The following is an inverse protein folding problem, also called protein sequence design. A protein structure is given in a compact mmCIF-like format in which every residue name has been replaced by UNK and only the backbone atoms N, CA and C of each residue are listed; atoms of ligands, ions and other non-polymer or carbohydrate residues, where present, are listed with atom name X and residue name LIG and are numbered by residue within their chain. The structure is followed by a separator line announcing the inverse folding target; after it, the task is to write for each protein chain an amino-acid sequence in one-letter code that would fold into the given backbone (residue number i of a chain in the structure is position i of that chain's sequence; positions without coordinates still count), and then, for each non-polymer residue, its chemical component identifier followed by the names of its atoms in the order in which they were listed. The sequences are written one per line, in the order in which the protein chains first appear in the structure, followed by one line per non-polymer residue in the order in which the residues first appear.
data_IF_389209817618
#
_entry.id   IF_389209817618
#
_cell.length_a   1.000
_cell.length_b   1.000
_cell.length_c   1.000
_cell.angle_alpha   90.00
_cell.angle_beta   90.00
_cell.angle_gamma   90.00
#
_symmetry.space_group_name_H-M   'P 1'
#
loop_
_entity.id
_entity.type
_entity.pdbx_description
1 polymer ?
#
# COMPACT_ATOMS: atom_id res chain seq x y z
N UNK A 1 6.77 24.23 -19.15
CA UNK A 1 5.73 24.34 -19.06
C UNK A 1 6.03 22.96 -17.61
N UNK A 2 4.91 22.16 -17.40
CA UNK A 2 4.84 21.17 -16.53
C UNK A 2 3.87 20.15 -17.40
N UNK A 3 4.39 18.58 -17.77
CA UNK A 3 3.76 18.10 -18.55
C UNK A 3 1.96 18.07 -18.43
N UNK A 4 1.38 18.07 -19.63
CA UNK A 4 -0.02 18.38 -19.30
C UNK A 4 -0.79 16.47 -19.17
N UNK A 5 -1.05 16.65 -18.49
CA UNK A 5 -2.07 15.19 -17.99
C UNK A 5 -3.24 15.35 -17.76
N UNK A 6 -4.01 14.22 -18.59
CA UNK A 6 -5.26 14.48 -18.59
C UNK A 6 -6.11 14.18 -17.16
N UNK A 7 -5.46 13.80 -16.03
CA UNK A 7 -5.69 13.04 -14.64
C UNK A 7 -4.44 13.47 -13.93
N UNK A 8 -5.17 14.09 -12.88
CA UNK A 8 -4.39 14.58 -11.51
C UNK A 8 -4.89 13.93 -10.55
N UNK A 9 -3.98 12.72 -9.43
CA UNK A 9 -4.92 12.61 -8.45
C UNK A 9 -4.06 12.86 -7.53
N UNK A 10 -4.52 13.73 -6.06
CA UNK A 10 -3.76 14.02 -5.01
C UNK A 10 -4.25 13.29 -4.15
N UNK A 11 -3.17 12.47 -3.79
CA UNK A 11 -3.01 11.20 -2.56
C UNK A 11 -2.62 9.68 -2.93
N UNK A 12 -1.92 8.68 -2.67
CA UNK A 12 -1.57 7.46 -3.56
C UNK A 12 -2.25 6.81 -2.14
N UNK A 13 -3.79 7.12 -1.43
CA UNK A 13 -3.78 6.17 -0.40
C UNK A 13 -4.72 5.18 -1.99
N UNK A 14 -5.41 4.28 -0.96
CA UNK A 14 -6.48 3.32 -1.67
C UNK A 14 -7.08 3.72 -2.92
N UNK A 15 -7.74 4.54 -2.47
CA UNK A 15 -8.65 5.62 -3.52
C UNK A 15 -8.09 6.14 -4.86
N UNK A 16 -6.63 6.61 -4.36
CA UNK A 16 -6.47 7.18 -5.64
C UNK A 16 -5.21 6.84 -6.12
N UNK A 17 -4.97 5.31 -5.81
CA UNK A 17 -4.01 4.30 -6.52
C UNK A 17 -5.74 3.36 -7.36
N UNK A 18 -6.15 3.34 -6.95
CA UNK A 18 -7.26 2.93 -7.45
C UNK A 18 -7.74 3.80 -8.59
N UNK A 19 -8.51 5.07 -8.32
CA UNK A 19 -8.07 5.67 -9.63
C UNK A 19 -7.39 6.15 -10.41
N UNK A 20 -5.80 5.80 -9.98
CA UNK A 20 -5.10 6.57 -11.22
C UNK A 20 -4.49 4.54 -12.07
N UNK A 21 -5.02 3.86 -11.68
CA UNK A 21 -4.72 2.44 -12.42
C UNK A 21 -6.16 2.60 -13.11
N UNK A 22 -6.85 2.96 -12.64
CA UNK A 22 -8.55 2.76 -13.90
C UNK A 22 -8.46 4.06 -14.73
N UNK A 23 -7.74 5.30 -14.83
CA UNK A 23 -7.79 6.19 -15.65
C UNK A 23 -6.71 5.64 -16.63
N UNK A 24 -5.33 4.82 -15.80
CA UNK A 24 -4.41 4.34 -16.91
C UNK A 24 -4.85 3.35 -17.42
N UNK A 25 -5.71 2.42 -17.04
CA UNK A 25 -6.51 1.49 -17.93
C UNK A 25 -7.70 1.86 -19.35
N UNK A 26 -8.03 3.04 -19.11
CA UNK A 26 -8.83 4.46 -20.35
C UNK A 26 -7.80 4.42 -20.98
N UNK A 27 -6.49 4.40 -21.08
CA UNK A 27 -5.53 5.08 -22.01
C UNK A 27 -5.13 6.81 -21.64
N UNK A 28 -5.38 7.00 -19.89
CA UNK A 28 -4.78 8.46 -19.59
C UNK A 28 -3.42 8.41 -19.32
N UNK A 29 -2.98 9.68 -19.46
CA UNK A 29 -1.81 9.92 -18.65
C UNK A 29 -2.41 10.46 -17.31
N UNK A 30 -1.74 9.68 -16.15
CA UNK A 30 -2.03 10.14 -14.68
C UNK A 30 -0.82 10.62 -14.42
N UNK A 31 -1.12 12.07 -13.11
CA UNK A 31 -0.25 12.19 -12.20
C UNK A 31 -0.77 12.14 -11.24
N UNK A 32 0.16 11.44 -9.99
CA UNK A 32 -0.07 11.31 -8.45
C UNK A 32 0.73 12.17 -8.06
N UNK A 33 0.11 12.71 -6.94
CA UNK A 33 0.97 13.91 -6.14
C UNK A 33 0.15 13.35 -4.13
N UNK A 34 1.52 12.56 -3.88
CA UNK A 34 1.73 11.95 -2.33
C UNK A 34 2.88 12.81 -1.88
N UNK A 35 2.46 13.04 -0.38
CA UNK A 35 3.17 13.94 0.10
C UNK A 35 3.81 13.02 1.69
N UNK A 36 3.42 11.84 2.12
CA UNK A 36 2.91 10.82 3.42
C UNK A 36 3.49 9.60 2.54
N UNK A 37 3.31 8.47 3.41
CA UNK A 37 3.72 7.16 2.82
C UNK A 37 2.89 6.65 2.14
N UNK A 38 2.90 5.97 0.48
CA UNK A 38 2.17 5.37 -0.34
C UNK A 38 1.34 4.39 0.52
N UNK A 39 0.63 4.29 -0.21
CA UNK A 39 -1.02 3.52 0.04
C UNK A 39 -1.58 4.02 1.70
N UNK A 40 -1.30 5.38 1.66
CA UNK A 40 -2.06 5.95 2.93
C UNK A 40 -2.33 5.40 3.98
N UNK A 41 -3.63 5.48 4.65
CA UNK A 41 -4.01 4.93 6.12
C UNK A 41 -4.78 3.43 6.00
N UNK A 42 -4.54 3.40 4.72
CA UNK A 42 -4.99 2.00 4.58
C UNK A 42 -3.81 1.08 4.44
N UNK A 43 -2.95 1.19 4.11
CA UNK A 43 -1.84 0.66 4.19
C UNK A 43 -1.01 0.64 5.56
N UNK A 44 -0.56 2.10 5.66
CA UNK A 44 -0.34 2.26 7.20
C UNK A 44 -1.16 2.69 8.13
N UNK A 45 -1.09 1.80 9.48
CA UNK A 45 -1.99 2.75 10.92
C UNK A 45 -3.09 2.21 10.06
N UNK A 46 -3.69 1.21 9.73
CA UNK A 46 -4.87 0.99 9.33
C UNK A 46 -5.39 -0.59 8.92
N UNK A 47 -6.02 -0.68 7.77
CA UNK A 47 -6.69 -2.42 7.50
C UNK A 47 -5.50 -3.16 7.54
N UNK A 48 -4.14 -3.05 6.81
CA UNK A 48 -3.17 -3.62 6.43
C UNK A 48 -2.67 -3.99 8.03
N UNK A 49 -2.07 -3.16 8.65
CA UNK A 49 -1.39 -3.09 9.67
C UNK A 49 -2.52 -3.71 10.95
N UNK A 50 -3.90 -3.34 11.31
CA UNK A 50 -4.92 -3.96 12.23
C UNK A 50 -4.96 -5.58 11.90
N UNK A 51 -4.80 -5.92 10.51
CA UNK A 51 -5.47 -7.21 10.00
C UNK A 51 -4.08 -8.02 10.38
N UNK A 52 -2.86 -7.73 10.04
CA UNK A 52 -1.68 -8.31 10.56
C UNK A 52 -1.41 -8.87 11.72
N UNK A 53 -1.79 -7.51 12.66
CA UNK A 53 -1.50 -8.28 14.06
C UNK A 53 -2.57 -9.07 14.29
N UNK A 54 -4.09 -8.49 14.10
CA UNK A 54 -5.23 -9.58 14.72
C UNK A 54 -5.09 -11.32 14.27
N UNK A 55 -4.02 -11.38 12.81
CA UNK A 55 -3.77 -12.54 12.57
C UNK A 55 -2.43 -13.31 13.39
N UNK A 56 -1.78 -12.45 13.90
CA UNK A 56 -0.91 -12.30 14.63
C UNK A 56 -1.09 -13.04 16.43
N UNK A 57 -2.46 -12.61 16.32
CA UNK A 57 -3.11 -12.71 17.31
C UNK A 57 -3.66 -13.97 17.52
N UNK A 58 -4.34 -14.35 16.51
CA UNK A 58 -5.27 -15.16 16.61
C UNK A 58 -3.92 -16.99 16.71
N UNK A 59 -3.09 -16.39 15.88
CA UNK A 59 -1.79 -17.56 15.91
C UNK A 59 -1.61 -17.94 17.35
N UNK A 60 -1.29 -17.00 18.03
CA UNK A 60 -0.96 -16.92 19.22
C UNK A 60 -2.03 -17.54 20.46
N UNK A 61 -3.37 -17.36 19.97
CA UNK A 61 -4.35 -17.92 20.51
C UNK A 61 -4.37 -19.54 20.49
N UNK A 62 -4.08 -19.61 19.33
CA UNK A 62 -4.24 -20.95 18.68
C UNK A 62 -3.37 -21.40 19.06
N UNK A 63 -2.23 -21.36 19.53
CA UNK A 63 -0.62 -21.85 20.09
C UNK A 63 -0.69 -21.99 21.56
N UNK A 64 -1.40 -21.41 22.18
CA UNK A 64 -2.01 -21.26 23.41
C UNK A 64 -3.04 -22.26 23.96
N UNK A 65 -4.11 -22.75 22.90
CA UNK A 65 -4.73 -23.93 23.07
C UNK A 65 -3.95 -25.23 24.01
N UNK A 66 -5.37 -25.87 24.60
CA UNK A 66 -4.88 -26.90 25.37
C UNK A 66 -5.99 -27.80 25.55
N UNK A 67 -7.53 -27.81 24.63
CA UNK A 67 -8.40 -28.27 24.19
C UNK A 67 -8.59 -29.22 23.29
N UNK A 68 -7.68 -29.28 22.23
CA UNK A 68 -7.39 -29.85 21.23
C UNK A 68 -6.31 -31.45 21.24
N UNK A 69 -6.61 -31.81 22.59
CA UNK A 69 -5.46 -33.50 22.57
C UNK A 69 -4.32 -33.28 23.01
N UNK A 70 -3.61 -32.25 22.76
CA UNK A 70 -2.22 -31.77 22.68
C UNK A 70 -1.68 -30.24 23.44
N UNK A 71 -0.85 -30.20 23.95
CA UNK A 71 -0.69 -29.32 24.71
C UNK A 71 1.13 -28.34 24.25
N UNK A 72 0.94 -27.33 24.01
CA UNK A 72 2.16 -26.68 23.40
C UNK A 72 2.86 -25.63 25.37
N UNK A 73 4.14 -26.26 25.15
CA UNK A 73 4.42 -25.19 26.88
C UNK A 73 5.27 -24.12 26.25
N UNK A 74 5.53 -23.29 26.95
CA UNK A 74 6.54 -22.24 26.76
C UNK A 74 6.38 -21.38 25.66
N UNK A 75 5.41 -21.31 25.17
CA UNK A 75 4.58 -20.37 24.10
C UNK A 75 4.84 -18.92 24.29
N UNK A 76 6.16 -18.17 24.41
CA UNK A 76 6.41 -16.85 24.52
C UNK A 76 5.85 -15.92 23.24
N UNK A 77 5.17 -14.12 23.98
CA UNK A 77 5.78 -13.22 23.33
C UNK A 77 6.86 -12.73 22.92
N UNK A 78 7.39 -12.84 21.80
CA UNK A 78 8.52 -11.79 21.90
C UNK A 78 7.45 -10.51 20.72
N UNK A 79 7.27 -9.12 21.14
CA UNK A 79 6.45 -8.24 20.60
C UNK A 79 7.25 -7.51 19.93
N UNK A 80 8.51 -6.87 20.17
CA UNK A 80 9.51 -6.78 19.16
C UNK A 80 9.07 -7.55 17.89
N UNK A 81 9.08 -8.55 17.89
CA UNK A 81 9.13 -9.26 16.71
C UNK A 81 8.17 -9.25 15.79
N UNK A 82 6.72 -8.90 16.59
CA UNK A 82 5.57 -8.41 16.18
C UNK A 82 5.25 -7.91 15.50
N UNK A 83 5.82 -6.46 15.82
CA UNK A 83 6.15 -5.30 15.62
C UNK A 83 6.62 -5.34 14.04
N UNK A 84 7.39 -5.84 14.64
CA UNK A 84 8.17 -5.57 12.91
C UNK A 84 7.71 -6.70 11.84
N UNK A 85 6.69 -7.98 12.21
CA UNK A 85 6.35 -8.70 11.26
C UNK A 85 5.17 -7.75 10.49
N UNK A 86 4.34 -6.46 11.50
CA UNK A 86 3.55 -5.97 10.72
C UNK A 86 4.12 -4.44 9.97
N UNK A 87 5.15 -4.12 10.49
CA UNK A 87 6.41 -3.57 9.59
C UNK A 87 6.54 -3.56 8.49
N UNK A 88 6.98 -5.25 8.00
CA UNK A 88 7.42 -5.94 7.12
C UNK A 88 6.68 -5.73 6.28
N UNK A 89 5.18 -6.54 6.56
CA UNK A 89 3.71 -6.30 5.69
C UNK A 89 3.17 -5.42 5.17
N UNK A 90 3.46 -4.19 5.59
CA UNK A 90 3.63 -2.95 5.32
C UNK A 90 4.53 -2.39 4.43
N UNK A 91 6.32 -2.83 4.33
CA UNK A 91 7.03 -2.41 3.52
C UNK A 91 6.65 -2.88 2.21
N UNK A 92 6.40 -4.65 1.80
CA UNK A 92 6.15 -5.41 1.31
C UNK A 92 5.21 -4.54 0.31
N UNK A 93 4.27 -4.12 0.86
CA UNK A 93 2.78 -3.44 0.31
C UNK A 93 3.52 -2.64 -0.72
N UNK A 94 4.27 -1.57 0.37
CA UNK A 94 4.75 -0.37 -0.42
C UNK A 94 5.58 -0.49 -1.61
N UNK A 95 6.39 -1.68 -1.32
CA UNK A 95 7.41 -2.18 -2.77
C UNK A 95 6.30 -2.18 -4.05
N UNK A 96 5.60 -3.39 -3.60
CA UNK A 96 4.27 -3.97 -4.77
C UNK A 96 4.06 -2.51 -5.34
N UNK A 97 3.66 -1.26 -4.45
CA UNK A 97 3.06 -0.07 -5.42
C UNK A 97 4.20 0.58 -6.21
N UNK A 98 5.47 0.87 -5.65
CA UNK A 98 6.34 1.39 -5.98
C UNK A 98 6.80 0.61 -7.47
N UNK A 99 6.81 -0.48 -7.46
CA UNK A 99 6.97 -1.54 -8.69
C UNK A 99 6.21 -1.23 -9.75
N UNK A 100 4.93 -1.29 -8.93
CA UNK A 100 3.59 -1.09 -9.86
C UNK A 100 3.87 -0.04 -10.94
N UNK A 101 3.90 1.04 -10.38
CA UNK A 101 3.82 2.81 -10.59
C UNK A 101 5.09 2.72 -11.59
N UNK A 102 6.51 2.13 -11.32
CA UNK A 102 7.68 2.07 -12.13
C UNK A 102 7.61 1.74 -13.62
N UNK A 103 6.53 0.48 -13.37
CA UNK A 103 6.59 -0.50 -14.39
C UNK A 103 5.40 0.38 -15.70
N UNK A 104 4.54 1.13 -15.16
CA UNK A 104 2.97 1.93 -15.52
C UNK A 104 4.09 3.53 -15.77
N UNK A 105 5.41 3.81 -15.39
CA UNK A 105 5.69 4.98 -15.59
C UNK A 105 6.46 5.21 -17.10
N UNK A 106 6.41 4.84 -17.84
CA UNK A 106 6.52 4.70 -19.88
C UNK A 106 5.64 4.63 -20.46
N UNK A 107 5.45 5.42 -21.17
CA UNK A 107 4.28 5.60 -22.12
C UNK A 107 4.68 4.37 -23.25
N UNK A 108 3.58 3.91 -23.24
CA UNK A 108 3.30 2.34 -24.68
C UNK A 108 3.09 3.18 -25.88
N UNK A 109 4.06 2.73 -27.12
CA UNK A 109 3.56 3.08 -28.30
C UNK A 109 2.31 3.09 -29.23
N UNK A 110 1.59 2.10 -28.53
CA UNK A 110 -0.03 1.52 -28.81
C UNK A 110 -0.48 2.78 -28.45
N UNK A 111 -0.56 2.49 -26.65
CA UNK A 111 -1.40 3.44 -26.02
C UNK A 111 -0.93 4.45 -25.35
N UNK A 112 -0.53 5.80 -25.70
CA UNK A 112 0.32 6.65 -24.87
C UNK A 112 -0.76 6.89 -22.66
N UNK A 113 -0.48 5.75 -22.44
CA UNK A 113 -1.28 5.87 -20.96
C UNK A 113 0.68 5.68 -20.41
N UNK A 114 0.61 6.87 -18.75
CA UNK A 114 1.26 6.67 -18.35
C UNK A 114 0.84 7.16 -17.12
N UNK A 115 1.64 6.04 -15.75
CA UNK A 115 1.60 6.85 -13.92
C UNK A 115 3.02 7.44 -13.63
N UNK A 116 2.49 8.89 -13.26
CA UNK A 116 3.91 9.57 -12.81
C UNK A 116 3.54 9.70 -11.50
N UNK A 117 4.18 9.55 -10.88
CA UNK A 117 4.66 9.51 -9.14
C UNK A 117 5.56 10.73 -8.63
N UNK A 118 4.47 12.11 -8.30
CA UNK A 118 4.92 12.95 -7.76
C UNK A 118 5.26 13.13 -6.50
N UNK A 119 6.34 13.18 -5.73
CA UNK A 119 6.22 13.53 -4.09
C UNK A 119 6.18 14.87 -3.71
N UNK A 120 5.38 15.41 -2.91
CA UNK A 120 5.09 16.84 -2.67
C UNK A 120 3.61 16.87 -2.43
N UNK A 121 3.41 17.99 -1.54
CA UNK A 121 2.13 18.20 -1.49
C UNK A 121 1.00 19.18 -2.84
N UNK A 122 0.41 19.08 -3.46
CA UNK A 122 -0.29 19.86 -4.45
C UNK A 122 -1.68 20.64 -3.45
N UNK A 123 -2.34 21.71 -4.14
CA UNK A 123 -3.04 22.49 -4.09
C UNK A 123 -3.95 23.17 -5.61
N UNK A 124 -5.22 23.45 -5.12
CA UNK A 124 -5.65 23.81 -6.23
C UNK A 124 -5.36 25.38 -6.27
N UNK A 125 -4.90 26.01 -7.65
CA UNK A 125 -4.48 27.67 -7.77
C UNK A 125 -5.84 28.48 -7.99
N UNK A 126 -7.04 27.98 -8.60
CA UNK A 126 -8.01 28.65 -9.26
C UNK A 126 -9.43 28.48 -8.15
#
# INVERSE_FOLDING_TARGET
MLPEFDVCVIGAGPAGVAAAMRAWDFGKQVCIVEKGPLGGSGVHNGALSSKTLWELSRDYINASRRDRGYIAENVEIDFSHVVNCVHRAIDEKVSQILEQFAALSQLRLSCPNCINLVRGNARFLD
#
